data_IF_104441218713
#
_entry.id   IF_104441218713
#
_cell.length_a   1.000
_cell.length_b   1.000
_cell.length_c   1.000
_cell.angle_alpha   90.00
_cell.angle_beta   90.00
_cell.angle_gamma   90.00
#
_symmetry.space_group_name_H-M   'P 1'
#
loop_
_entity.id
_entity.type
_entity.pdbx_description
1 polymer ?
#
# COMPACT_ATOMS: atom_id res chain seq x y z
N UNK A 1 0.14 -0.89 11.45
CA UNK A 1 1.26 -1.26 10.65
C UNK A 1 1.74 -0.09 10.23
N UNK A 2 3.32 -0.32 10.37
CA UNK A 2 4.32 0.52 10.08
C UNK A 2 5.00 0.03 8.45
N UNK A 3 5.28 1.21 7.59
CA UNK A 3 5.46 1.71 6.27
C UNK A 3 6.52 2.20 5.83
N UNK A 4 7.26 1.94 5.10
CA UNK A 4 8.72 2.66 4.37
C UNK A 4 8.45 2.52 3.15
N UNK A 5 9.09 3.68 2.25
CA UNK A 5 9.22 3.97 1.30
C UNK A 5 9.98 3.01 0.18
N UNK A 6 9.18 2.53 -0.57
CA UNK A 6 9.91 1.31 -1.41
C UNK A 6 9.43 -0.39 -1.24
N UNK A 7 8.22 -0.12 0.22
CA UNK A 7 7.93 -1.26 0.20
C UNK A 7 6.57 -1.64 -0.59
N UNK A 8 5.93 -3.03 -0.72
CA UNK A 8 5.34 -3.19 -1.79
C UNK A 8 3.91 -3.61 -0.58
N UNK A 9 2.88 -3.16 -1.68
CA UNK A 9 1.29 -2.85 -0.49
C UNK A 9 0.70 -4.34 -1.59
N UNK A 10 0.12 -5.15 -0.86
CA UNK A 10 -1.03 -6.01 -1.55
C UNK A 10 -1.90 -5.82 -0.95
N UNK A 11 -3.49 -5.17 -1.28
CA UNK A 11 -4.35 -5.17 -0.77
C UNK A 11 -5.32 -6.25 -1.12
N UNK A 12 -5.56 -7.18 -0.78
CA UNK A 12 -6.82 -8.14 -0.72
C UNK A 12 -8.49 -7.49 -1.06
N UNK A 13 -8.58 -8.20 -2.05
CA UNK A 13 -10.22 -7.44 -2.23
C UNK A 13 -11.31 -8.15 -1.21
N UNK A 14 -11.82 -7.37 -0.27
CA UNK A 14 -12.53 -8.22 0.79
C UNK A 14 -13.91 -9.04 0.75
N UNK A 15 -14.66 -8.88 -0.54
CA UNK A 15 -15.97 -9.60 -1.33
C UNK A 15 -15.54 -9.22 -2.45
N UNK A 16 -15.78 -10.38 -3.51
CA UNK A 16 -16.71 -11.14 -4.50
C UNK A 16 -16.59 -9.93 -5.43
N UNK A 17 -16.04 -8.82 -5.56
CA UNK A 17 -15.84 -7.45 -6.85
C UNK A 17 -14.52 -7.22 -7.24
N UNK A 18 -13.86 -6.28 -5.49
CA UNK A 18 -12.97 -5.69 -5.95
C UNK A 18 -11.23 -6.94 -6.03
N UNK A 19 -10.92 -6.57 -7.32
CA UNK A 19 -9.57 -7.00 -7.87
C UNK A 19 -8.52 -7.13 -6.76
N UNK A 20 -8.09 -8.28 -6.53
CA UNK A 20 -6.42 -7.85 -5.73
C UNK A 20 -5.50 -7.01 -6.27
N UNK A 21 -5.35 -5.91 -5.66
CA UNK A 21 -4.80 -4.55 -6.23
C UNK A 21 -3.38 -4.43 -5.36
N UNK A 22 -2.13 -4.16 -6.62
CA UNK A 22 -0.58 -3.77 -5.69
C UNK A 22 -0.56 -2.60 -6.09
N UNK A 23 0.54 -2.23 -5.29
CA UNK A 23 1.04 -0.90 -5.48
C UNK A 23 2.58 -1.04 -3.98
N UNK A 24 3.57 0.00 -4.94
CA UNK A 24 4.58 0.69 -4.19
C UNK A 24 4.40 1.83 -3.34
N UNK A 25 4.78 1.82 -1.95
CA UNK A 25 4.49 3.03 -1.19
C UNK A 25 5.75 3.74 -1.57
N UNK A 26 5.54 5.00 -2.06
CA UNK A 26 6.84 6.33 -2.68
C UNK A 26 6.64 7.16 -1.90
N UNK A 27 5.69 7.24 -0.61
CA UNK A 27 5.99 8.54 -0.02
C UNK A 27 5.19 8.01 1.65
N UNK A 28 5.56 8.50 3.03
CA UNK A 28 5.11 8.08 4.16
C UNK A 28 4.69 9.34 4.64
N UNK A 29 3.49 10.19 5.24
CA UNK A 29 3.19 11.38 5.80
C UNK A 29 3.68 11.23 7.13
N UNK A 30 3.87 10.42 7.67
CA UNK A 30 3.81 10.60 8.92
C UNK A 30 5.33 9.66 9.40
N UNK A 31 6.17 10.30 9.96
CA UNK A 31 7.46 9.91 10.31
C UNK A 31 7.29 8.26 11.29
N UNK A 32 6.55 8.19 11.73
CA UNK A 32 6.38 7.11 12.72
C UNK A 32 6.19 5.87 11.98
N UNK A 33 5.55 6.04 10.28
CA UNK A 33 5.17 4.86 9.69
C UNK A 33 3.90 4.66 9.68
N UNK A 34 2.81 5.56 10.22
CA UNK A 34 1.54 5.50 10.31
C UNK A 34 0.85 5.93 9.00
N UNK A 35 -0.20 4.97 8.36
CA UNK A 35 -0.84 6.09 7.03
C UNK A 35 -1.76 7.53 7.47
N UNK A 36 -1.93 7.96 6.49
CA UNK A 36 -2.12 7.44 5.23
C UNK A 36 -0.47 7.33 4.45
N UNK A 37 -0.30 6.22 3.91
CA UNK A 37 0.34 6.12 2.71
C UNK A 37 0.16 6.64 1.35
N UNK A 38 1.33 7.03 0.61
CA UNK A 38 1.08 7.67 -0.93
C UNK A 38 1.76 6.43 -1.45
N UNK A 39 1.00 5.92 -2.23
CA UNK A 39 0.88 4.52 -3.12
C UNK A 39 1.25 4.77 -4.25
N UNK A 40 1.97 3.90 -5.60
CA UNK A 40 1.64 3.95 -6.51
C UNK A 40 1.41 2.81 -7.10
N UNK A 41 -0.21 2.61 -7.57
CA UNK A 41 -0.72 1.66 -8.62
C UNK A 41 -0.12 0.93 -9.66
N UNK A 42 0.09 -0.46 -9.58
CA UNK A 42 0.94 -1.56 -9.97
C UNK A 42 0.13 -1.07 -11.76
N UNK A 43 -1.46 -1.36 -11.34
CA UNK A 43 -2.64 -2.09 -12.50
C UNK A 43 -2.83 -0.12 -13.29
N UNK A 44 -2.13 0.79 -12.67
CA UNK A 44 -2.88 2.08 -13.28
C UNK A 44 -1.76 3.19 -13.56
N UNK A 45 -0.61 2.86 -12.89
CA UNK A 45 0.71 3.90 -12.70
C UNK A 45 0.27 5.17 -12.09
N UNK A 46 -0.59 5.05 -10.82
CA UNK A 46 -1.30 6.32 -10.85
C UNK A 46 -1.24 6.45 -9.31
N UNK A 47 -0.31 7.50 -8.75
CA UNK A 47 -0.27 8.00 -7.57
C UNK A 47 -1.67 8.29 -6.63
N UNK A 48 -1.60 7.58 -5.31
CA UNK A 48 -3.00 8.23 -4.66
C UNK A 48 -2.86 7.50 -3.17
N UNK A 49 -3.10 8.87 -2.10
CA UNK A 49 -3.06 8.57 -0.74
C UNK A 49 -4.07 7.35 -0.57
N UNK A 50 -2.96 6.09 0.45
CA UNK A 50 -4.17 4.88 0.46
C UNK A 50 -3.90 4.54 1.71
N UNK A 51 -5.48 4.33 2.45
CA UNK A 51 -5.65 3.76 3.62
C UNK A 51 -5.95 2.21 4.21
N UNK A 52 -4.52 1.62 4.40
CA UNK A 52 -4.29 0.35 4.61
C UNK A 52 -5.87 -0.11 5.97
N UNK A 53 -6.75 -0.98 5.22
CA UNK A 53 -7.47 -1.85 5.88
C UNK A 53 -6.93 -2.94 6.11
N UNK A 54 -8.02 -4.05 7.24
CA UNK A 54 -7.41 -5.07 8.30
C UNK A 54 -7.03 -6.52 6.85
N UNK A 55 -7.46 -5.98 5.55
CA UNK A 55 -7.01 -7.24 4.67
C UNK A 55 -5.71 -6.62 3.98
N UNK A 56 -5.14 -5.61 4.47
CA UNK A 56 -3.49 -5.29 3.86
C UNK A 56 -2.41 -5.81 4.01
N UNK A 57 -1.75 -6.13 3.15
CA UNK A 57 -0.49 -7.01 3.74
C UNK A 57 0.53 -5.94 3.11
N UNK A 58 1.43 -5.54 4.02
CA UNK A 58 2.66 -4.88 3.50
C UNK A 58 3.67 -6.05 3.18
N UNK A 59 4.08 -5.99 2.08
CA UNK A 59 5.58 -6.97 1.97
C UNK A 59 6.66 -5.94 1.85
N UNK A 60 7.77 -5.90 2.99
CA UNK A 60 8.85 -5.27 3.24
C UNK A 60 9.39 -5.98 1.91
N UNK A 61 10.37 -4.54 0.85
CA UNK A 61 11.19 -5.27 0.16
C UNK A 61 12.52 -5.63 1.27
N UNK A 62 12.87 -6.89 1.35
CA UNK A 62 14.12 -7.16 1.19
C UNK A 62 15.64 -6.54 1.11
N UNK A 63 16.00 -5.79 1.61
CA UNK A 63 17.34 -5.21 1.39
C UNK A 63 18.45 -6.49 0.28
#
# INVERSE_FOLDING_TARGET
>A
MKATVGDRLIVEGTYGGNPRRECFIVGVEHADGSPPYLVRWLDTERESLFFPGPDTRILESTR
#
